data_IF_821807903746
#
_entry.id   IF_821807903746
#
_cell.length_a   1.000
_cell.length_b   1.000
_cell.length_c   1.000
_cell.angle_alpha   90.00
_cell.angle_beta   90.00
_cell.angle_gamma   90.00
#
_symmetry.space_group_name_H-M   'P 1'
#
loop_
_entity.id
_entity.type
_entity.pdbx_description
1 polymer ?
#
# COMPACT_ATOMS: atom_id res chain seq x y z
N UNK A 1 16.64 -26.11 -26.04
CA UNK A 1 15.42 -25.29 -26.78
C UNK A 1 14.82 -24.15 -25.77
N UNK A 2 15.18 -23.29 -26.37
CA UNK A 2 14.79 -21.71 -25.30
C UNK A 2 13.82 -21.08 -25.38
N UNK A 3 12.73 -21.16 -24.69
CA UNK A 3 11.60 -20.02 -24.37
C UNK A 3 12.16 -19.12 -23.09
N UNK A 4 12.75 -18.32 -23.92
CA UNK A 4 13.15 -16.56 -22.81
C UNK A 4 11.76 -16.19 -23.46
N UNK A 5 10.97 -16.40 -22.13
CA UNK A 5 9.38 -15.88 -22.26
C UNK A 5 10.22 -13.89 -21.91
N UNK A 6 10.15 -13.36 -22.42
CA UNK A 6 9.77 -11.78 -22.18
C UNK A 6 8.86 -11.63 -21.20
N UNK A 7 9.21 -11.23 -20.42
CA UNK A 7 8.21 -10.66 -19.11
C UNK A 7 7.76 -9.43 -19.62
N UNK A 8 6.70 -9.00 -20.89
CA UNK A 8 6.00 -8.46 -21.12
C UNK A 8 5.53 -7.44 -19.76
N UNK A 9 6.39 -6.44 -19.12
CA UNK A 9 6.21 -5.42 -18.03
C UNK A 9 4.78 -4.74 -18.64
N UNK A 10 3.67 -4.98 -18.30
CA UNK A 10 2.32 -4.30 -18.30
C UNK A 10 2.73 -3.24 -18.86
N UNK A 11 2.16 -2.46 -19.71
CA UNK A 11 2.03 -0.98 -19.70
C UNK A 11 0.90 -0.38 -19.24
N UNK A 12 1.48 -0.22 -17.77
CA UNK A 12 0.94 0.70 -16.82
C UNK A 12 0.75 2.03 -17.27
N UNK A 13 -0.51 2.97 -17.29
CA UNK A 13 -0.84 4.36 -17.73
C UNK A 13 -1.42 4.50 -16.69
N UNK A 14 -0.72 6.10 -16.53
CA UNK A 14 -1.47 7.24 -15.32
C UNK A 14 -3.60 7.22 -15.26
N UNK A 15 -3.70 7.06 -14.07
CA UNK A 15 -5.13 7.45 -14.49
C UNK A 15 -5.66 8.48 -14.49
N UNK A 16 -6.09 8.54 -15.73
CA UNK A 16 -7.04 10.28 -16.05
C UNK A 16 -8.34 10.35 -15.65
N UNK A 17 -8.98 9.49 -15.54
CA UNK A 17 -10.48 9.42 -14.86
C UNK A 17 -9.93 9.48 -13.89
N UNK A 18 -10.70 11.35 -13.03
CA UNK A 18 -10.88 11.84 -11.66
C UNK A 18 -11.44 11.04 -10.72
N UNK A 19 -13.02 10.11 -11.26
CA UNK A 19 -13.74 9.28 -10.35
C UNK A 19 -13.27 8.03 -9.96
N UNK A 20 -12.60 7.43 -10.92
CA UNK A 20 -11.34 6.27 -10.86
C UNK A 20 -10.21 6.59 -9.56
N UNK A 21 -9.84 7.59 -10.12
CA UNK A 21 -8.61 7.59 -9.23
C UNK A 21 -8.82 7.93 -7.66
N UNK A 22 -10.08 8.93 -7.34
CA UNK A 22 -11.00 9.18 -6.33
C UNK A 22 -10.85 7.95 -5.99
N UNK A 23 -11.76 7.13 -6.40
CA UNK A 23 -12.42 5.83 -5.59
C UNK A 23 -11.22 4.70 -5.52
N UNK A 24 -10.13 4.87 -5.79
CA UNK A 24 -8.77 4.08 -5.75
C UNK A 24 -7.97 4.67 -4.34
N UNK A 25 -8.17 5.89 -4.12
CA UNK A 25 -8.09 6.41 -3.17
C UNK A 25 -8.44 6.03 -1.94
N UNK A 26 -9.77 6.17 -2.18
CA UNK A 26 -11.21 5.82 -1.01
C UNK A 26 -10.75 4.18 -0.13
N UNK A 27 -10.38 3.44 -1.67
CA UNK A 27 -10.36 2.00 -1.17
C UNK A 27 -9.13 1.83 -0.58
N UNK A 28 -7.86 2.82 -1.05
CA UNK A 28 -6.71 2.62 -0.44
C UNK A 28 -6.87 2.81 1.13
N UNK A 29 -7.25 4.21 1.81
CA UNK A 29 -7.53 4.42 2.77
C UNK A 29 -8.77 3.92 3.74
N UNK A 30 -9.20 3.27 2.93
CA UNK A 30 -10.21 2.78 4.04
C UNK A 30 -9.96 0.73 4.08
N UNK A 31 -8.91 0.46 3.56
CA UNK A 31 -8.05 -0.37 3.76
C UNK A 31 -7.55 -1.14 5.13
N UNK A 32 -8.16 -1.78 6.03
CA UNK A 32 -8.08 -2.38 7.19
C UNK A 32 -6.68 -3.49 6.82
N UNK A 33 -5.25 -2.66 6.95
CA UNK A 33 -4.18 -2.88 6.91
C UNK A 33 -3.96 -3.47 8.14
N UNK A 34 -4.14 -3.04 9.15
CA UNK A 34 -4.17 -3.87 10.78
C UNK A 34 -4.41 -4.98 11.06
N UNK A 35 -5.44 -5.21 10.29
CA UNK A 35 -6.09 -7.23 10.16
C UNK A 35 -5.94 -7.87 8.75
N UNK A 36 -4.87 -7.50 7.91
CA UNK A 36 -3.93 -7.99 7.08
C UNK A 36 -2.97 -9.12 7.30
N UNK A 37 -2.60 -10.19 6.95
CA UNK A 37 -1.40 -10.66 6.72
C UNK A 37 -0.09 -9.84 6.32
N UNK A 38 -0.15 -8.52 6.09
CA UNK A 38 1.02 -7.88 5.23
C UNK A 38 1.53 -6.82 6.76
N UNK A 39 0.48 -6.60 7.56
CA UNK A 39 0.72 -6.17 9.05
C UNK A 39 1.43 -6.67 9.74
N UNK A 40 1.72 -8.05 9.33
CA UNK A 40 3.02 -8.67 10.56
C UNK A 40 3.91 -8.30 10.13
N UNK A 41 4.61 -7.98 9.71
CA UNK A 41 5.73 -7.19 8.95
C UNK A 41 5.90 -6.20 9.68
N UNK A 42 5.31 -5.24 9.83
CA UNK A 42 5.40 -3.82 10.84
C UNK A 42 4.93 -4.35 12.39
N UNK A 43 4.28 -4.97 12.32
CA UNK A 43 4.44 -6.05 13.98
C UNK A 43 5.64 -6.30 14.29
N UNK A 44 6.64 -6.71 14.03
CA UNK A 44 7.45 -7.07 13.74
C UNK A 44 9.06 -5.87 14.30
N UNK A 45 8.62 -4.29 14.31
CA UNK A 45 9.21 -3.46 14.16
C UNK A 45 9.22 -3.06 15.57
N UNK A 46 8.23 -3.23 16.22
CA UNK A 46 8.26 -2.74 17.67
C UNK A 46 7.63 -3.83 18.30
N UNK A 47 7.24 -3.80 19.34
CA UNK A 47 6.19 -4.61 20.35
C UNK A 47 4.64 -3.85 20.68
N UNK A 48 4.96 -2.98 20.12
CA UNK A 48 3.34 -1.81 20.31
C UNK A 48 3.48 -0.81 19.00
N UNK A 49 3.38 -1.77 17.99
CA UNK A 49 3.59 -0.80 16.84
C UNK A 49 1.80 -0.40 16.10
N UNK A 50 1.87 0.67 15.76
CA UNK A 50 0.20 1.19 15.74
C UNK A 50 0.16 1.68 14.26
N UNK A 51 -1.28 1.34 13.73
CA UNK A 51 -1.59 1.63 12.68
C UNK A 51 -1.95 3.23 12.90
N UNK A 52 -1.70 4.25 11.77
CA UNK A 52 -2.05 5.33 11.85
C UNK A 52 -3.28 5.41 10.30
N UNK A 53 -2.35 5.41 9.10
CA UNK A 53 -3.01 5.43 7.90
C UNK A 53 -2.37 5.00 6.81
N UNK A 54 -3.05 4.69 5.74
CA UNK A 54 -2.44 4.02 4.44
C UNK A 54 -2.83 5.46 4.03
N UNK A 55 -1.82 5.57 3.06
CA UNK A 55 -2.24 6.77 1.78
C UNK A 55 -1.46 6.44 0.19
N UNK A 56 -2.44 6.58 -0.86
CA UNK A 56 -1.63 6.72 -2.25
C UNK A 56 -1.74 7.63 -2.63
N UNK A 57 -0.12 7.80 -2.88
CA UNK A 57 0.12 9.31 -3.68
C UNK A 57 -0.76 9.41 -4.96
N UNK A 58 -1.37 10.35 -5.50
CA UNK A 58 -2.30 10.32 -6.39
C UNK A 58 -1.72 10.20 -7.96
N UNK A 59 -0.21 10.89 -7.96
CA UNK A 59 0.75 11.08 -8.97
C UNK A 59 1.35 8.87 -9.22
N UNK A 60 1.20 8.32 -8.40
CA UNK A 60 1.48 7.46 -8.76
C UNK A 60 0.70 6.53 -8.75
N UNK A 61 -0.83 6.45 -9.03
CA UNK A 61 -1.60 5.87 -9.65
C UNK A 61 -1.93 5.17 -10.91
N UNK A 62 -1.63 4.13 -11.43
CA UNK A 62 -1.58 3.26 -12.48
C UNK A 62 -2.43 2.98 -12.68
N UNK A 63 -3.49 2.72 -14.00
CA UNK A 63 -3.91 1.12 -14.33
C UNK A 63 -3.00 0.56 -15.38
N UNK A 64 -3.84 -0.89 -14.89
CA UNK A 64 -2.82 -1.87 -15.83
C UNK A 64 -4.50 -2.29 -17.01
N UNK A 65 -3.55 -3.20 -17.39
CA UNK A 65 -4.37 -4.22 -18.23
C UNK A 65 -5.72 -4.66 -16.91
N UNK A 66 -6.57 -4.93 -17.67
CA UNK A 66 -7.94 -5.92 -17.18
C UNK A 66 -8.78 -5.50 -15.79
N UNK A 67 -8.97 -3.97 -16.51
CA UNK A 67 -9.31 -3.14 -14.93
C UNK A 67 -8.42 -3.28 -13.55
N UNK A 68 -6.71 -3.80 -13.81
CA UNK A 68 -6.12 -3.59 -12.36
C UNK A 68 -5.72 -2.23 -12.32
N UNK A 69 -5.24 -1.88 -11.42
CA UNK A 69 -4.45 -0.77 -10.81
C UNK A 69 -3.12 -1.19 -9.97
N UNK A 70 -2.31 -0.43 -9.96
CA UNK A 70 -1.31 -0.32 -8.88
C UNK A 70 -0.95 1.30 -8.67
N UNK A 71 -1.15 1.28 -7.08
CA UNK A 71 -0.48 2.83 -6.46
C UNK A 71 0.44 2.73 -5.31
N UNK A 72 1.10 4.06 -5.66
CA UNK A 72 2.31 3.69 -4.51
C UNK A 72 1.97 5.05 -3.89
N UNK A 73 2.66 4.54 -2.10
CA UNK A 73 2.31 5.54 -1.37
C UNK A 73 3.41 5.75 -0.57
N UNK A 74 2.65 5.69 0.99
CA UNK A 74 2.80 5.28 2.85
C UNK A 74 2.05 4.91 3.24
N UNK A 75 3.06 4.37 4.13
CA UNK A 75 1.79 3.70 5.20
C UNK A 75 2.53 4.89 6.63
N UNK A 76 1.61 5.31 7.67
CA UNK A 76 1.86 5.59 8.65
C UNK A 76 1.72 4.88 9.76
N UNK A 77 3.01 4.79 10.73
CA UNK A 77 2.81 4.10 12.11
C UNK A 77 3.21 4.89 13.02
N UNK A 78 2.82 4.91 14.23
CA UNK A 78 3.70 5.10 15.34
C UNK A 78 4.64 4.04 16.13
N UNK A 79 5.93 4.58 16.37
CA UNK A 79 6.05 3.55 16.60
C UNK A 79 6.67 3.81 18.09
N UNK A 80 6.14 2.50 19.13
CA UNK A 80 6.42 2.88 20.72
C UNK A 80 7.59 1.92 21.29
N UNK A 81 8.69 2.78 21.94
CA UNK A 81 9.45 2.25 22.46
C UNK A 81 9.53 2.42 24.06
N UNK A 82 9.77 1.04 24.84
CA UNK A 82 10.44 0.93 26.22
C UNK A 82 8.91 0.49 27.08
N UNK A 83 9.21 0.13 28.02
CA UNK A 83 8.06 -0.05 29.19
C UNK A 83 7.66 0.87 30.54
N UNK A 84 6.71 1.80 30.01
CA UNK A 84 5.70 2.22 31.31
C UNK A 84 5.96 3.95 32.04
N UNK A 85 7.39 3.76 31.62
CA UNK A 85 7.63 4.96 32.86
C UNK A 85 8.60 5.73 31.69
N UNK A 86 9.07 5.21 30.99
CA UNK A 86 9.63 5.99 29.98
C UNK A 86 9.80 5.73 28.41
N UNK A 87 8.19 4.91 28.04
CA UNK A 87 7.97 5.26 26.78
C UNK A 87 8.27 6.53 25.88
N UNK A 88 9.04 6.28 24.16
CA UNK A 88 8.67 7.06 23.74
C UNK A 88 8.25 6.89 22.20
N UNK A 89 7.40 7.43 21.67
CA UNK A 89 6.47 6.98 20.77
C UNK A 89 6.98 7.99 19.65
N UNK A 90 7.59 7.39 18.32
CA UNK A 90 7.35 8.05 16.90
C UNK A 90 7.25 7.78 15.56
N UNK A 91 6.72 8.83 15.29
CA UNK A 91 5.86 8.55 14.21
C UNK A 91 6.62 8.30 13.03
N UNK A 92 6.74 7.25 11.91
CA UNK A 92 7.34 6.96 11.19
C UNK A 92 6.93 6.44 9.97
N UNK A 93 7.18 6.57 8.52
CA UNK A 93 6.63 6.31 7.15
C UNK A 93 6.78 5.52 6.60
N UNK A 94 6.22 4.21 6.49
CA UNK A 94 6.51 3.41 5.03
C UNK A 94 6.93 3.59 3.67
N UNK A 95 7.11 3.63 2.83
CA UNK A 95 7.17 3.14 1.33
C UNK A 95 5.61 1.82 1.31
N UNK A 96 4.79 1.98 0.42
CA UNK A 96 3.85 0.79 0.15
C UNK A 96 3.54 1.14 -1.52
N UNK A 97 3.72 -0.38 -1.74
CA UNK A 97 2.84 -0.77 -2.81
C UNK A 97 1.87 -1.24 -2.86
N UNK A 98 0.53 -1.01 -3.20
CA UNK A 98 -0.90 -1.32 -3.05
C UNK A 98 -1.31 -1.81 -5.05
N UNK A 99 -1.93 -3.29 -4.66
CA UNK A 99 -2.63 -3.41 -6.32
C UNK A 99 -3.60 -4.30 -5.91
N UNK A 100 -4.43 -3.74 -7.28
CA UNK A 100 -5.99 -4.61 -6.80
C UNK A 100 -6.53 -4.54 -8.72
N UNK A 101 -8.21 -4.63 -8.69
CA UNK A 101 -9.15 -4.35 -9.27
C UNK A 101 -9.86 -3.19 -9.13
N UNK A 102 -10.92 -3.12 -10.40
CA UNK A 102 -11.39 -2.20 -10.51
C UNK A 102 -12.97 -2.51 -11.17
N UNK A 103 -13.98 -2.28 -11.06
CA UNK A 103 -15.22 -1.90 -12.25
C UNK A 103 -15.92 -0.58 -12.29
N UNK A 104 -15.16 -0.20 -13.65
CA UNK A 104 -15.58 1.25 -14.26
C UNK A 104 -17.11 1.01 -14.19
N UNK A 105 -18.13 0.25 -14.10
CA UNK A 105 -19.15 -0.06 -14.28
C UNK A 105 -20.14 0.59 -12.85
N UNK A 106 -19.49 -0.30 -12.07
CA UNK A 106 -20.06 -0.08 -10.84
C UNK A 106 -19.51 0.90 -9.88
N UNK A 107 -17.99 1.30 -10.46
CA UNK A 107 -17.31 2.46 -9.41
C UNK A 107 -16.37 1.73 -8.06
N UNK A 108 -16.71 -0.19 -8.16
CA UNK A 108 -16.06 -0.46 -7.19
C UNK A 108 -15.02 -0.82 -7.39
N UNK A 109 -13.93 -0.58 -6.09
CA UNK A 109 -12.75 -0.81 -5.90
C UNK A 109 -12.12 -1.84 -5.21
N UNK A 110 -11.36 -3.15 -5.33
CA UNK A 110 -10.97 -4.16 -4.41
C UNK A 110 -9.21 -4.18 -4.19
N UNK A 111 -8.72 -3.75 -3.50
CA UNK A 111 -7.08 -3.90 -2.96
C UNK A 111 -7.36 -5.46 -2.74
N UNK A 112 -6.11 -5.98 -3.05
CA UNK A 112 -6.07 -7.47 -3.08
C UNK A 112 -4.65 -7.96 -2.93
N UNK A 113 -3.75 -6.72 -2.87
CA UNK A 113 -2.23 -7.39 -2.40
C UNK A 113 -1.99 -5.86 -2.10
N UNK A 114 -0.84 -5.62 -0.64
CA UNK A 114 -0.33 -4.59 0.00
C UNK A 114 1.45 -5.13 0.11
N UNK A 115 2.31 -4.03 -0.30
CA UNK A 115 3.32 -4.36 0.12
C UNK A 115 4.24 -3.60 0.44
N UNK A 116 4.63 -3.24 1.65
CA UNK A 116 5.44 -2.20 2.67
C UNK A 116 6.80 -2.70 2.44
N UNK A 117 7.87 -1.14 2.25
CA UNK A 117 9.28 -1.54 2.39
C UNK A 117 9.41 -0.80 3.56
N UNK A 118 9.92 -1.99 4.79
CA UNK A 118 10.69 -1.73 5.94
C UNK A 118 11.83 -1.59 5.55
N UNK A 119 12.51 -1.78 4.78
CA UNK A 119 14.31 -1.82 4.50
C UNK A 119 14.71 -0.59 5.06
N UNK A 120 14.23 0.21 4.78
CA UNK A 120 14.74 1.48 5.97
C UNK A 120 14.84 1.42 7.29
N UNK A 121 14.15 0.28 7.98
CA UNK A 121 14.53 -0.06 10.05
C UNK A 121 15.37 -0.43 10.07
N UNK A 122 16.12 -0.95 8.80
CA UNK A 122 17.18 -2.44 9.17
C UNK A 122 18.57 -1.80 8.87
N UNK A 123 18.41 -0.36 8.64
CA UNK A 123 19.63 0.24 7.93
C UNK A 123 20.67 0.92 9.49
#
# INVERSE_FOLDING_TARGET
MTVTGAHQVPKLKPVEDRKLLRAIIDAVSEYDLASSPEWDQLDQLSTHTEFESIDANPDGIFEGPDNSFEAVGDVYVTLNYGDRRDSTAVSDAFPVQVAGTFDRQTGKVVVESVTIDTSSFYN
#
